data_IF_649105815314
#
_entry.id   IF_649105815314
#
_cell.length_a   1.000
_cell.length_b   1.000
_cell.length_c   1.000
_cell.angle_alpha   90.00
_cell.angle_beta   90.00
_cell.angle_gamma   90.00
#
_symmetry.space_group_name_H-M   'P 1'
#
loop_
_entity.id
_entity.type
_entity.pdbx_description
1 polymer ?
#
# COMPACT_ATOMS: atom_id res chain seq x y z
N UNK A 1 -26.33 79.92 -32.59
CA UNK A 1 -25.68 78.84 -33.53
C UNK A 1 -25.35 77.73 -32.67
N UNK A 2 -25.71 76.78 -32.99
CA UNK A 2 -25.93 75.52 -32.27
C UNK A 2 -24.78 74.38 -32.12
N UNK A 3 -24.15 73.93 -31.29
CA UNK A 3 -23.27 73.41 -30.60
C UNK A 3 -24.04 72.15 -30.44
N UNK A 4 -24.12 70.93 -31.03
CA UNK A 4 -24.98 69.63 -30.96
C UNK A 4 -23.30 68.73 -30.24
N UNK A 5 -23.98 68.39 -29.38
CA UNK A 5 -22.74 67.29 -28.33
C UNK A 5 -23.36 66.12 -28.28
N UNK A 6 -23.11 65.00 -28.67
CA UNK A 6 -23.58 63.62 -29.14
C UNK A 6 -22.97 62.84 -27.56
N UNK A 7 -23.61 61.94 -26.66
CA UNK A 7 -23.05 61.25 -25.44
C UNK A 7 -22.66 59.77 -25.75
N UNK A 8 -21.63 59.72 -25.75
CA UNK A 8 -21.15 58.77 -25.75
C UNK A 8 -21.72 57.51 -24.71
N UNK A 9 -22.46 56.32 -25.18
CA UNK A 9 -22.44 55.44 -24.47
C UNK A 9 -21.19 54.32 -24.32
N UNK A 10 -21.05 54.38 -22.87
CA UNK A 10 -20.08 53.73 -22.29
C UNK A 10 -20.66 51.89 -22.46
N UNK A 11 -20.47 51.17 -23.03
CA UNK A 11 -21.08 49.35 -22.91
C UNK A 11 -19.89 48.59 -22.00
N UNK A 12 -20.67 48.66 -20.89
CA UNK A 12 -20.01 47.57 -19.74
C UNK A 12 -19.88 46.43 -20.14
N UNK A 13 -18.90 45.97 -20.37
CA UNK A 13 -18.91 44.16 -20.65
C UNK A 13 -18.28 43.68 -19.29
N UNK A 14 -20.05 43.16 -18.96
CA UNK A 14 -19.29 41.81 -17.55
C UNK A 14 -18.73 40.45 -18.22
N UNK A 15 -17.55 40.44 -17.82
CA UNK A 15 -16.83 39.95 -17.95
C UNK A 15 -17.07 38.36 -16.94
N UNK A 16 -17.98 37.18 -16.89
CA UNK A 16 -18.23 36.57 -16.29
C UNK A 16 -16.73 35.39 -16.15
N UNK A 17 -16.26 35.46 -15.06
CA UNK A 17 -15.45 34.74 -14.93
C UNK A 17 -15.84 33.26 -13.86
N UNK A 18 -16.13 32.35 -15.01
CA UNK A 18 -16.66 30.90 -14.65
C UNK A 18 -15.15 30.21 -14.10
N UNK A 19 -15.38 30.11 -12.92
CA UNK A 19 -14.55 29.48 -11.76
C UNK A 19 -15.08 28.11 -11.67
N UNK A 20 -13.85 27.05 -12.86
CA UNK A 20 -14.24 25.61 -12.44
C UNK A 20 -13.76 25.40 -11.11
N UNK A 21 -14.80 24.70 -10.47
CA UNK A 21 -14.72 24.20 -9.51
C UNK A 21 -13.91 22.85 -9.48
N UNK A 22 -13.24 22.30 -9.59
CA UNK A 22 -12.44 20.69 -9.55
C UNK A 22 -12.92 20.14 -8.36
N UNK A 23 -14.28 19.67 -8.17
CA UNK A 23 -14.05 19.10 -6.81
C UNK A 23 -13.23 17.51 -7.21
N UNK A 24 -12.22 17.63 -6.55
CA UNK A 24 -11.92 16.45 -5.69
C UNK A 24 -12.43 15.15 -5.18
N UNK A 25 -13.08 14.12 -6.21
CA UNK A 25 -13.52 12.62 -5.61
C UNK A 25 -12.71 12.14 -4.58
N UNK A 26 -13.37 12.11 -3.88
CA UNK A 26 -12.61 11.23 -1.99
C UNK A 26 -11.87 9.74 -2.58
N UNK A 27 -10.63 10.01 -2.61
CA UNK A 27 -10.25 8.49 -2.89
C UNK A 27 -10.66 7.61 -2.12
N UNK A 28 -11.28 6.88 -2.76
CA UNK A 28 -11.94 5.85 -1.76
C UNK A 28 -10.95 4.65 -1.31
N UNK A 29 -10.79 4.36 0.00
CA UNK A 29 -10.08 3.13 0.38
C UNK A 29 -10.59 1.91 -0.32
N UNK A 30 -9.57 0.97 -0.50
CA UNK A 30 -9.55 -0.36 -1.53
C UNK A 30 -9.57 -1.57 -0.43
N UNK A 31 -10.02 -2.68 -0.28
CA UNK A 31 -9.48 -4.02 0.09
C UNK A 31 -8.86 -4.42 -0.46
N UNK A 32 -7.96 -5.12 -0.30
CA UNK A 32 -6.73 -6.28 -1.26
C UNK A 32 -7.18 -7.43 -0.12
N UNK A 33 -7.18 -8.49 -1.08
CA UNK A 33 -7.02 -9.71 -0.62
C UNK A 33 -5.80 -10.77 -0.54
N UNK A 34 -5.01 -11.23 0.66
CA UNK A 34 -4.11 -11.67 0.63
C UNK A 34 -3.90 -13.34 0.88
N UNK A 35 -3.73 -14.74 0.22
CA UNK A 35 -3.94 -15.86 0.56
C UNK A 35 -2.48 -16.53 1.86
N UNK A 36 -2.87 -17.26 2.10
CA UNK A 36 -2.21 -17.82 3.06
C UNK A 36 -1.76 -19.45 2.72
N UNK A 37 -1.14 -19.61 1.95
CA UNK A 37 -0.55 -20.92 1.16
C UNK A 37 0.49 -21.86 1.41
N UNK A 38 0.12 -22.98 1.60
CA UNK A 38 1.50 -24.44 2.30
C UNK A 38 3.05 -24.07 0.65
N UNK A 39 2.18 -23.55 -0.96
CA UNK A 39 2.62 -24.03 -1.76
C UNK A 39 2.06 -22.85 -3.09
N UNK A 40 2.79 -22.04 -3.68
CA UNK A 40 2.39 -21.79 -5.19
C UNK A 40 3.41 -21.85 -6.33
N UNK A 41 3.07 -21.09 -7.07
CA UNK A 41 4.17 -21.44 -8.20
C UNK A 41 5.76 -20.77 -7.35
N UNK A 42 5.81 -19.88 -6.69
CA UNK A 42 7.11 -19.12 -6.39
C UNK A 42 8.18 -20.54 -5.14
N UNK A 43 7.33 -20.92 -4.54
CA UNK A 43 7.70 -22.01 -3.60
C UNK A 43 7.14 -22.28 -2.15
N UNK A 44 7.21 -23.49 -1.56
CA UNK A 44 6.56 -23.06 -0.24
C UNK A 44 6.55 -22.63 0.59
N UNK A 45 5.26 -22.74 1.74
CA UNK A 45 5.08 -21.56 2.70
C UNK A 45 5.03 -19.65 2.10
N UNK A 46 4.14 -19.35 1.82
CA UNK A 46 4.04 -18.08 0.92
C UNK A 46 2.52 -17.69 0.85
N UNK A 47 2.72 -16.13 0.63
CA UNK A 47 1.40 -15.43 0.89
C UNK A 47 1.35 -15.12 -0.61
N UNK A 48 0.50 -15.16 -1.16
CA UNK A 48 -0.14 -14.95 -2.52
C UNK A 48 -1.25 -13.58 -2.48
N UNK A 49 -0.49 -12.38 -2.63
CA UNK A 49 0.76 -12.38 -3.50
C UNK A 49 1.81 -11.71 -2.24
N UNK A 50 2.93 -12.00 -2.68
CA UNK A 50 3.86 -11.96 -1.98
C UNK A 50 4.46 -10.45 -1.66
N UNK A 51 4.15 -9.84 -2.60
CA UNK A 51 4.30 -7.85 -2.53
C UNK A 51 3.22 -7.33 -2.91
N UNK A 52 2.57 -6.13 -2.15
CA UNK A 52 1.23 -5.62 -2.75
C UNK A 52 2.26 -4.04 -2.50
N UNK A 53 1.42 -3.10 -3.69
CA UNK A 53 1.60 -1.50 -3.34
C UNK A 53 0.02 -1.15 -3.15
N UNK A 54 -0.06 -0.30 -2.06
CA UNK A 54 -1.78 -0.65 -1.38
C UNK A 54 -1.56 1.52 -1.28
N UNK A 55 -2.34 2.19 -1.44
CA UNK A 55 -2.63 3.77 -0.94
C UNK A 55 -2.81 3.53 0.74
N UNK A 56 -2.18 4.79 1.78
CA UNK A 56 -2.57 5.10 2.51
C UNK A 56 -4.02 4.86 3.05
N UNK A 57 -5.09 4.33 3.87
CA UNK A 57 -5.96 4.20 4.21
C UNK A 57 -6.68 2.92 3.39
N UNK A 58 -6.03 2.34 2.42
CA UNK A 58 -6.37 1.21 2.45
C UNK A 58 -6.34 -0.11 3.14
N UNK A 59 -6.93 -1.27 3.52
CA UNK A 59 -6.83 -2.21 3.78
C UNK A 59 -6.46 -3.77 3.10
N UNK A 60 -5.50 -4.64 3.99
CA UNK A 60 -5.16 -5.89 3.58
C UNK A 60 -6.16 -6.77 4.37
N UNK A 61 -6.71 -7.77 3.83
CA UNK A 61 -7.47 -9.17 4.22
C UNK A 61 -6.94 -10.15 4.43
N UNK A 62 -6.07 -11.03 5.19
CA UNK A 62 -5.36 -12.29 5.40
C UNK A 62 -6.22 -13.31 5.32
N UNK A 63 -6.34 -14.18 4.22
CA UNK A 63 -7.15 -15.02 3.74
C UNK A 63 -6.55 -16.17 4.49
N UNK A 64 -7.59 -17.26 5.34
CA UNK A 64 -6.96 -18.35 6.21
C UNK A 64 -6.65 -19.55 4.87
N UNK A 65 -6.19 -19.36 3.43
CA UNK A 65 -6.83 -20.21 2.64
C UNK A 65 -6.21 -22.08 2.95
N UNK A 66 -4.89 -22.15 3.20
CA UNK A 66 -4.36 -23.34 4.37
C UNK A 66 -4.30 -23.36 5.16
N UNK A 67 -4.50 -24.31 6.09
CA UNK A 67 -3.95 -24.63 7.42
C UNK A 67 -3.14 -24.15 7.98
N UNK A 68 -2.37 -23.73 9.20
CA UNK A 68 -1.07 -23.21 10.18
C UNK A 68 -0.54 -22.33 9.65
N UNK A 69 -1.30 -21.30 8.93
CA UNK A 69 -0.43 -20.00 8.78
C UNK A 69 -1.52 -18.83 9.60
N UNK A 70 -0.50 -17.88 9.73
CA UNK A 70 -1.07 -16.77 10.65
C UNK A 70 -0.25 -15.27 9.68
N UNK A 71 -0.80 -14.13 9.69
CA UNK A 71 -0.39 -12.73 9.77
C UNK A 71 0.15 -11.85 10.58
N UNK A 72 1.61 -11.51 10.90
CA UNK A 72 2.11 -10.84 12.01
C UNK A 72 3.26 -9.32 11.16
N UNK A 73 3.19 -8.55 11.89
CA UNK A 73 4.12 -7.45 11.64
C UNK A 73 5.58 -8.05 12.35
N UNK A 74 6.31 -7.99 11.50
CA UNK A 74 7.83 -7.87 12.02
C UNK A 74 8.55 -6.74 12.65
N UNK A 75 8.83 -6.78 13.38
CA UNK A 75 9.79 -6.28 14.50
C UNK A 75 10.90 -5.50 13.90
N UNK A 76 11.09 -4.33 13.53
CA UNK A 76 11.95 -3.23 12.57
C UNK A 76 11.59 -3.11 11.33
N UNK A 77 10.58 -3.59 10.89
CA UNK A 77 10.44 -3.50 9.10
C UNK A 77 8.75 -2.79 9.30
N UNK A 78 8.55 -1.75 9.93
CA UNK A 78 7.35 -1.35 9.95
C UNK A 78 7.59 0.31 10.50
N UNK A 79 7.65 1.31 9.45
CA UNK A 79 7.38 2.71 9.17
C UNK A 79 7.32 3.16 10.58
N UNK A 80 7.64 4.02 10.90
CA UNK A 80 7.63 5.30 12.07
C UNK A 80 5.88 5.38 12.24
N UNK A 81 5.47 5.36 13.64
CA UNK A 81 3.78 5.80 13.64
C UNK A 81 3.42 4.70 13.46
N UNK A 82 3.57 3.32 12.78
CA UNK A 82 2.44 2.32 11.84
C UNK A 82 2.59 1.08 13.63
N UNK A 83 1.22 0.65 13.77
CA UNK A 83 0.93 -0.12 14.30
C UNK A 83 0.87 -1.56 14.34
N UNK A 84 2.29 -2.26 15.29
CA UNK A 84 2.35 -3.50 14.90
C UNK A 84 0.85 -4.35 15.03
N UNK A 85 0.66 -5.55 14.23
CA UNK A 85 -0.52 -6.63 14.34
C UNK A 85 -0.04 -7.98 14.47
N UNK A 86 -0.95 -8.67 15.00
CA UNK A 86 -0.57 -10.30 14.84
C UNK A 86 -2.00 -10.97 15.08
N UNK A 87 -2.50 -11.82 13.91
CA UNK A 87 -2.96 -12.71 14.20
C UNK A 87 -3.21 -14.14 14.63
N UNK A 88 -4.28 -14.95 15.30
CA UNK A 88 -3.55 -16.33 15.30
C UNK A 88 -3.74 -17.13 14.46
N UNK A 89 -3.30 -18.50 14.50
CA UNK A 89 -3.42 -19.60 13.52
C UNK A 89 -4.64 -19.55 13.14
N UNK A 90 -4.46 -19.24 12.12
CA UNK A 90 -5.81 -19.48 10.96
C UNK A 90 -6.93 -19.21 11.38
N UNK A 91 -6.48 -17.24 11.81
CA UNK A 91 -7.11 -16.57 11.57
C UNK A 91 -6.98 -15.52 10.51
N UNK A 92 -8.42 -15.26 9.93
CA UNK A 92 -8.16 -14.15 8.91
C UNK A 92 -8.51 -12.75 10.05
N UNK A 93 -7.40 -12.22 9.27
CA UNK A 93 -7.67 -10.66 10.05
C UNK A 93 -7.55 -9.17 8.76
N UNK A 94 -8.36 -8.18 9.03
CA UNK A 94 -7.90 -7.22 8.17
C UNK A 94 -7.06 -5.99 8.89
N UNK A 95 -6.06 -5.32 8.45
CA UNK A 95 -4.96 -4.61 8.73
C UNK A 95 -5.27 -3.33 7.65
N UNK A 96 -5.74 -2.23 8.27
CA UNK A 96 -5.62 -1.30 7.43
C UNK A 96 -4.43 -0.11 7.82
N UNK A 97 -3.57 0.10 6.44
CA UNK A 97 -2.46 0.91 6.53
C UNK A 97 -2.45 2.22 6.26
N UNK A 98 -2.14 3.04 7.22
CA UNK A 98 -1.57 4.54 7.25
C UNK A 98 -1.04 5.44 6.83
N UNK A 99 -0.16 4.64 7.66
CA UNK A 99 1.50 5.18 7.39
C UNK A 99 2.27 5.06 6.33
N UNK A 100 2.72 5.83 5.73
CA UNK A 100 3.31 5.71 4.05
C UNK A 100 4.68 4.64 4.66
N UNK A 101 4.98 3.48 3.57
CA UNK A 101 6.42 2.72 4.07
C UNK A 101 6.11 1.55 3.72
N UNK A 102 7.46 0.52 4.21
CA UNK A 102 7.44 -0.53 3.78
C UNK A 102 6.90 -1.69 5.22
N UNK A 103 6.05 -2.80 4.99
CA UNK A 103 5.83 -3.64 5.93
C UNK A 103 5.79 -4.55 5.30
N UNK A 104 7.28 -5.16 6.63
CA UNK A 104 7.59 -6.75 6.52
C UNK A 104 6.19 -7.41 7.53
N UNK A 105 6.05 -9.01 6.71
CA UNK A 105 5.04 -9.78 7.27
C UNK A 105 5.74 -11.12 7.44
N UNK A 106 5.46 -11.43 8.78
CA UNK A 106 6.00 -12.99 8.35
C UNK A 106 4.78 -14.14 9.03
N UNK A 107 4.86 -14.93 8.90
CA UNK A 107 3.57 -15.82 9.68
C UNK A 107 4.97 -16.79 10.32
N UNK A 108 4.59 -16.96 11.41
CA UNK A 108 5.22 -17.43 12.88
C UNK A 108 5.55 -18.70 12.78
N UNK A 109 4.52 -19.87 12.54
CA UNK A 109 5.16 -20.69 11.97
C UNK A 109 5.74 -21.84 10.99
N UNK A 110 6.18 -20.77 10.25
CA UNK A 110 6.68 -20.90 8.92
C UNK A 110 7.84 -19.63 8.60
N UNK A 111 8.21 -18.55 9.42
CA UNK A 111 9.13 -17.66 9.50
C UNK A 111 10.62 -17.87 9.17
N UNK A 112 11.22 -19.35 10.13
CA UNK A 112 12.61 -19.82 9.49
C UNK A 112 12.76 -20.51 8.44
N UNK A 113 11.67 -20.69 7.76
CA UNK A 113 11.44 -21.24 6.35
C UNK A 113 10.90 -20.07 5.46
N UNK A 114 11.38 -19.00 5.24
CA UNK A 114 10.57 -18.07 4.96
C UNK A 114 9.71 -17.22 4.06
N UNK A 115 8.75 -17.61 4.95
CA UNK A 115 7.48 -17.57 4.71
C UNK A 115 7.23 -15.78 5.12
N UNK A 116 7.17 -15.06 4.45
CA UNK A 116 7.39 -13.65 4.72
C UNK A 116 6.45 -12.93 2.98
N UNK A 117 6.17 -11.57 3.25
CA UNK A 117 5.85 -10.71 2.39
C UNK A 117 5.99 -8.93 2.29
N UNK A 118 6.05 -8.05 1.91
CA UNK A 118 6.27 -6.92 1.58
C UNK A 118 5.26 -6.01 1.18
N UNK A 119 4.63 -5.13 1.95
CA UNK A 119 3.57 -4.20 1.63
C UNK A 119 4.40 -2.96 1.55
N UNK A 120 4.01 -2.32 0.35
CA UNK A 120 4.67 -0.76 0.43
C UNK A 120 3.28 0.00 0.09
N UNK A 121 3.24 1.06 1.41
CA UNK A 121 2.00 2.01 1.25
C UNK A 121 2.54 3.21 0.75
N UNK A 122 2.55 3.71 -0.10
CA UNK A 122 2.38 5.05 -0.91
C UNK A 122 3.41 4.83 -1.58
N UNK A 123 4.16 5.79 -2.16
CA UNK A 123 5.47 5.63 -3.02
C UNK A 123 7.04 5.46 -2.08
N UNK A 124 6.86 4.54 -1.07
CA UNK A 124 8.25 4.23 -0.48
C UNK A 124 8.72 3.36 -1.83
N UNK A 125 10.25 3.34 -2.07
CA UNK A 125 11.09 2.58 -2.33
C UNK A 125 11.22 1.22 -2.16
N UNK A 126 10.66 0.09 -2.99
CA UNK A 126 10.95 -1.54 -2.29
C UNK A 126 12.73 -1.55 -1.78
N UNK A 127 13.44 -1.45 -3.22
CA UNK A 127 14.89 -1.08 -2.33
C UNK A 127 15.49 -0.72 -1.65
N UNK A 128 15.02 0.14 -0.59
CA UNK A 128 15.35 0.84 -0.07
C UNK A 128 14.93 0.01 1.70
N UNK A 129 14.04 -1.19 1.35
CA UNK A 129 14.08 -2.07 3.01
C UNK A 129 15.15 -2.34 3.48
N UNK A 130 14.82 -2.03 5.17
CA UNK A 130 15.81 -2.52 5.76
C UNK A 130 15.40 -3.83 6.68
N UNK A 131 16.22 -5.03 6.53
CA UNK A 131 15.84 -6.03 6.78
C UNK A 131 16.85 -6.57 8.17
N UNK A 132 16.46 -6.39 9.43
CA UNK A 132 17.05 -6.72 10.62
C UNK A 132 17.96 -7.80 10.70
N UNK A 133 19.13 -7.51 11.75
CA UNK A 133 19.81 -9.01 11.58
C UNK A 133 19.29 -10.16 12.58
N UNK A 134 18.29 -10.12 12.97
CA UNK A 134 16.93 -10.67 13.53
C UNK A 134 16.20 -12.04 12.78
N UNK A 135 16.22 -10.96 11.64
CA UNK A 135 15.66 -11.87 10.50
C UNK A 135 15.60 -13.22 10.12
N UNK A 136 15.53 -14.21 9.88
CA UNK A 136 16.22 -15.59 9.34
C UNK A 136 16.32 -15.80 8.26
N UNK A 137 17.81 -16.44 8.15
CA UNK A 137 18.62 -16.39 6.94
C UNK A 137 17.30 -16.63 5.19
N UNK A 138 16.73 -17.59 5.52
CA UNK A 138 15.55 -18.13 4.26
C UNK A 138 14.45 -16.79 3.91
N UNK A 139 14.13 -16.12 5.28
CA UNK A 139 13.05 -14.40 5.11
C UNK A 139 13.74 -13.62 4.44
N UNK A 140 15.44 -13.30 4.64
CA UNK A 140 15.57 -12.63 4.45
C UNK A 140 16.06 -12.57 2.57
N UNK A 141 16.28 -13.84 2.47
CA UNK A 141 16.21 -14.14 0.55
C UNK A 141 15.15 -14.08 0.21
N UNK A 142 14.10 -14.49 0.77
CA UNK A 142 12.65 -14.50 0.05
C UNK A 142 12.47 -12.92 0.26
N UNK A 143 12.89 -12.11 0.85
CA UNK A 143 12.42 -10.67 0.88
C UNK A 143 13.09 -9.93 -0.67
N UNK A 144 15.00 -10.44 -0.77
CA UNK A 144 15.18 -10.37 -1.79
C UNK A 144 15.32 -10.64 -2.81
N UNK A 145 14.52 -11.86 -3.13
CA UNK A 145 13.65 -12.03 -3.87
C UNK A 145 12.30 -11.81 -4.42
N UNK A 146 11.54 -11.03 -3.47
CA UNK A 146 10.46 -10.31 -3.74
C UNK A 146 10.79 -8.97 -4.16
N UNK A 147 11.61 -8.57 -3.95
CA UNK A 147 11.72 -6.85 -4.67
C UNK A 147 12.57 -7.33 -5.50
N UNK A 148 13.30 -7.99 -6.19
CA UNK A 148 13.68 -8.11 -7.51
C UNK A 148 12.46 -8.62 -8.26
N UNK A 149 11.41 -9.35 -8.32
CA UNK A 149 10.31 -9.38 -8.95
C UNK A 149 9.54 -8.62 -9.00
N UNK A 150 9.32 -7.58 -7.72
CA UNK A 150 8.33 -6.46 -7.66
C UNK A 150 8.78 -5.28 -8.81
N UNK A 151 10.17 -5.38 -9.03
CA UNK A 151 10.82 -4.76 -10.05
C UNK A 151 10.88 -4.45 -11.45
N UNK A 152 10.69 -6.09 -11.40
CA UNK A 152 10.52 -6.31 -13.08
C UNK A 152 9.52 -6.57 -13.70
N UNK A 153 8.48 -5.98 -12.75
CA UNK A 153 6.89 -5.85 -12.83
C UNK A 153 6.54 -4.92 -13.27
N UNK A 154 7.24 -3.47 -13.69
CA UNK A 154 7.58 -1.97 -13.70
C UNK A 154 7.62 -1.94 -14.94
#
# INVERSE_FOLDING_TARGET
MMSNSSPLSRLGGLALSATLLLAALPAQAETFQVKMLNRNSTGPMVYEPEFLKVKPGDTVKFLATTNGHNAASIDGMLPAGAQPFKGKINEEIEVTFTESGLYGVKCLPHYAMGMVMLIQVGDADPTRMQVPDAVPARAKKRFAEIVTRAQASH
#
